data_IF_833625791920
#
_entry.id   IF_833625791920
#
_cell.length_a   1.000
_cell.length_b   1.000
_cell.length_c   1.000
_cell.angle_alpha   90.00
_cell.angle_beta   90.00
_cell.angle_gamma   90.00
#
_symmetry.space_group_name_H-M   'P 1'
#
loop_
_entity.id
_entity.type
_entity.pdbx_description
1 polymer ?
#
# COMPACT_ATOMS: atom_id res chain seq x y z
N UNK A 1 11.99 -7.47 -5.45
CA UNK A 1 10.51 -8.04 -4.00
C UNK A 1 9.49 -7.92 -4.28
N UNK A 2 8.45 -8.95 -4.67
CA UNK A 2 7.20 -8.59 -4.42
C UNK A 2 6.49 -8.12 -3.29
N UNK A 3 5.34 -6.95 -4.06
CA UNK A 3 4.74 -6.20 -3.34
C UNK A 3 3.64 -5.80 -3.63
N UNK A 4 2.14 -5.96 -2.83
CA UNK A 4 1.46 -4.74 -2.79
C UNK A 4 1.52 -3.53 -2.58
N UNK A 5 1.10 -2.76 -3.76
CA UNK A 5 1.17 -1.73 -3.65
C UNK A 5 0.38 -0.78 -3.93
N UNK A 6 -0.02 0.42 -2.75
CA UNK A 6 -1.12 1.26 -2.72
C UNK A 6 -0.77 2.12 -3.01
N UNK A 7 -2.03 2.83 -3.69
CA UNK A 7 -1.67 4.54 -3.97
C UNK A 7 -2.81 5.23 -3.47
N UNK A 8 -2.79 6.24 -3.15
CA UNK A 8 -3.60 7.36 -2.75
C UNK A 8 -3.91 8.27 -2.93
N UNK A 9 -5.80 7.82 -3.43
CA UNK A 9 -6.08 8.87 -4.54
C UNK A 9 -6.15 10.29 -4.44
N UNK A 10 -5.84 10.60 -3.11
CA UNK A 10 -5.90 12.48 -3.04
C UNK A 10 -4.87 12.75 -3.64
N UNK A 11 -3.51 12.43 -2.78
CA UNK A 11 -2.12 13.05 -3.40
C UNK A 11 -1.38 11.90 -4.77
N UNK A 12 -1.60 11.15 -4.88
CA UNK A 12 -0.85 10.03 -5.73
C UNK A 12 0.33 9.49 -5.25
N UNK A 13 0.61 9.20 -3.86
CA UNK A 13 1.63 8.76 -3.34
C UNK A 13 1.73 7.59 -2.92
N UNK A 14 2.71 6.86 -3.32
CA UNK A 14 2.33 5.27 -3.34
C UNK A 14 3.20 4.74 -2.22
N UNK A 15 2.99 3.31 -1.47
CA UNK A 15 3.51 2.49 -0.79
C UNK A 15 3.17 0.82 -0.65
N UNK A 16 4.69 0.60 -1.09
CA UNK A 16 4.96 -0.94 -1.63
C UNK A 16 4.66 -1.60 -0.18
N UNK A 17 3.92 -2.67 -0.03
CA UNK A 17 3.92 -3.62 1.04
C UNK A 17 4.65 -4.63 0.54
N UNK A 18 5.92 -5.61 1.25
CA UNK A 18 6.34 -6.53 0.90
C UNK A 18 5.28 -7.94 1.36
N UNK A 19 4.86 -8.51 0.39
CA UNK A 19 4.76 -9.96 0.48
C UNK A 19 5.03 -10.94 -0.16
N UNK A 20 4.98 -12.78 0.60
CA UNK A 20 5.76 -13.83 0.23
C UNK A 20 5.28 -14.26 -0.84
N UNK A 21 5.96 -14.71 -1.88
CA UNK A 21 5.78 -14.81 -3.42
C UNK A 21 4.62 -15.85 -3.73
N UNK A 22 4.28 -16.32 -2.97
CA UNK A 22 3.05 -17.04 -2.76
C UNK A 22 1.60 -16.47 -3.15
N UNK A 23 1.47 -15.21 -2.40
CA UNK A 23 0.51 -13.75 -3.06
C UNK A 23 0.79 -13.53 -4.59
N UNK A 24 -0.30 -14.67 -5.40
CA UNK A 24 -0.40 -14.15 -6.54
C UNK A 24 -1.43 -13.16 -7.17
N UNK A 25 -2.52 -12.99 -6.62
CA UNK A 25 -3.22 -11.52 -6.77
C UNK A 25 -3.82 -10.89 -5.31
N UNK A 26 -4.78 -9.77 -5.95
CA UNK A 26 -5.38 -9.20 -4.97
C UNK A 26 -6.37 -9.83 -3.81
N UNK A 27 -6.90 -10.84 -5.02
CA UNK A 27 -8.00 -11.80 -4.39
C UNK A 27 -7.07 -12.81 -2.82
N UNK A 28 -6.19 -13.09 -2.52
CA UNK A 28 -5.65 -13.81 -2.18
C UNK A 28 -5.19 -13.20 -0.78
N UNK A 29 -5.35 -11.80 -0.82
CA UNK A 29 -5.75 -10.91 0.31
C UNK A 29 -6.83 -11.11 0.90
N UNK A 30 -7.82 -11.71 0.36
CA UNK A 30 -9.45 -11.98 1.06
C UNK A 30 -8.83 -13.13 2.06
N UNK A 31 -8.14 -14.05 1.69
CA UNK A 31 -7.43 -14.99 2.48
C UNK A 31 -6.62 -14.66 3.25
N UNK A 32 -5.92 -13.68 3.40
CA UNK A 32 -4.92 -13.26 4.56
C UNK A 32 -5.37 -11.93 5.65
N UNK A 33 -6.55 -12.11 6.25
CA UNK A 33 -7.04 -11.09 7.36
C UNK A 33 -5.28 -10.18 7.71
N UNK A 34 -4.46 -10.63 8.32
CA UNK A 34 -3.71 -9.87 8.77
C UNK A 34 -2.38 -8.79 7.80
N UNK A 35 -2.89 -9.55 6.78
CA UNK A 35 -2.34 -8.58 5.82
C UNK A 35 -3.38 -7.15 4.63
N UNK A 36 -4.91 -7.80 4.66
CA UNK A 36 -5.97 -6.38 4.67
C UNK A 36 -5.66 -5.57 5.41
N UNK A 37 -5.68 -6.11 7.27
CA UNK A 37 -5.52 -5.07 8.33
C UNK A 37 -4.41 -4.13 8.19
N UNK A 38 -2.99 -4.59 7.66
CA UNK A 38 -1.88 -4.04 7.31
C UNK A 38 -2.33 -2.84 6.50
N UNK A 39 -2.17 -3.29 5.37
CA UNK A 39 -2.79 -2.14 4.25
C UNK A 39 -3.67 -0.89 4.69
N UNK A 40 -4.99 -1.65 5.41
CA UNK A 40 -5.81 -0.45 5.76
C UNK A 40 -5.48 0.47 6.70
N UNK A 41 -4.53 -0.23 7.62
CA UNK A 41 -4.16 0.46 8.98
C UNK A 41 -3.36 1.44 8.22
N UNK A 42 -2.11 1.13 7.42
CA UNK A 42 -1.17 1.94 6.96
C UNK A 42 -1.57 2.69 5.87
N UNK A 43 -2.66 2.91 4.95
CA UNK A 43 -3.60 3.72 4.07
C UNK A 43 -4.77 4.64 5.08
N UNK A 44 -5.16 4.51 6.08
CA UNK A 44 -5.86 5.28 7.13
C UNK A 44 -5.10 5.93 8.00
N UNK A 45 -3.74 5.72 8.28
CA UNK A 45 -2.82 6.51 8.56
C UNK A 45 -2.62 7.47 7.97
N UNK A 46 -2.32 7.69 6.55
CA UNK A 46 -1.96 8.36 5.60
C UNK A 46 -3.13 9.00 4.91
N UNK A 47 -4.22 8.66 5.05
CA UNK A 47 -5.23 9.36 4.55
C UNK A 47 -5.87 11.00 5.65
N UNK A 48 -5.17 10.23 7.11
CA UNK A 48 -5.60 11.28 8.20
C UNK A 48 -4.94 12.18 7.58
N UNK A 49 -3.52 12.21 7.02
CA UNK A 49 -2.33 13.19 6.87
C UNK A 49 -2.68 14.17 5.68
N UNK A 50 -3.32 13.28 4.42
CA UNK A 50 -3.63 14.09 3.62
C UNK A 50 -4.65 14.54 3.30
N UNK A 51 -5.71 14.44 4.15
CA UNK A 51 -6.98 14.58 3.96
C UNK A 51 -7.70 15.42 4.70
N UNK A 52 -6.89 15.24 6.18
CA UNK A 52 -7.34 16.23 7.08
C UNK A 52 -8.33 15.37 8.11
N UNK A 53 -8.89 13.95 7.67
CA UNK A 53 -9.38 13.04 8.53
C UNK A 53 -9.71 11.83 7.93
N UNK A 54 -10.29 10.95 9.21
CA UNK A 54 -10.28 9.75 8.80
C UNK A 54 -11.20 9.33 7.04
N UNK A 55 -10.39 8.29 6.45
CA UNK A 55 -11.30 7.52 5.30
C UNK A 55 -12.24 7.38 5.27
N UNK A 56 -13.45 7.12 4.55
CA UNK A 56 -14.76 6.29 4.89
C UNK A 56 -14.26 4.98 4.08
N UNK A 57 -14.85 3.41 5.00
CA UNK A 57 -14.61 2.19 4.81
C UNK A 57 -14.83 1.94 3.55
N UNK A 58 -15.70 2.47 2.66
CA UNK A 58 -15.55 2.20 0.88
C UNK A 58 -14.01 2.71 0.30
N UNK A 59 -14.21 3.60 0.94
CA UNK A 59 -12.58 4.33 0.12
C UNK A 59 -11.19 3.12 -0.12
N UNK A 60 -11.32 2.75 1.75
CA UNK A 60 -10.33 2.00 1.94
C UNK A 60 -10.45 0.70 1.45
N UNK A 61 -11.64 0.46 1.28
CA UNK A 61 -12.04 -0.98 0.04
C UNK A 61 -11.49 -1.15 -1.17
N UNK A 62 -12.22 0.37 -1.82
CA UNK A 62 -11.68 0.76 -3.04
C UNK A 62 -9.77 0.71 -3.18
N UNK A 63 -9.25 1.14 -2.67
CA UNK A 63 -8.11 1.40 -2.59
C UNK A 63 -7.28 0.15 -1.92
N UNK A 64 -7.53 -0.66 -1.63
CA UNK A 64 -7.19 -2.26 -1.39
C UNK A 64 -7.69 -2.95 -2.47
N UNK A 65 -8.73 -2.76 -3.24
CA UNK A 65 -9.29 -3.63 -4.22
C UNK A 65 -8.12 -3.02 -5.56
N UNK A 66 -7.76 -1.60 -6.23
CA UNK A 66 -7.10 -1.49 -6.65
C UNK A 66 -5.83 -1.35 -6.98
N UNK A 67 -5.08 -2.21 -5.30
CA UNK A 67 -3.95 -2.23 -5.11
C UNK A 67 -3.42 -3.19 -6.38
N UNK A 68 -1.75 -2.83 -6.71
CA UNK A 68 -1.29 -3.66 -7.67
C UNK A 68 -0.27 -4.04 -6.95
N UNK A 69 0.05 -5.59 -7.55
CA UNK A 69 0.31 -6.75 -7.27
C UNK A 69 2.26 -6.66 -8.62
N UNK A 70 2.56 -6.16 -8.02
CA UNK A 70 4.34 -6.01 -8.68
C UNK A 70 5.31 -6.31 -8.33
N UNK A 71 6.63 -6.58 -8.67
CA UNK A 71 7.85 -6.33 -8.46
C UNK A 71 8.44 -4.66 -7.91
N UNK A 72 8.83 -4.84 -7.02
CA UNK A 72 10.04 -3.59 -6.20
C UNK A 72 11.20 -3.71 -6.13
N UNK A 73 11.96 -2.95 -6.91
CA UNK A 73 13.35 -2.65 -6.26
C UNK A 73 13.64 -3.34 -4.89
N UNK A 74 14.40 -4.13 -4.36
CA UNK A 74 15.00 -4.51 -2.55
C UNK A 74 15.36 -3.12 -2.23
N UNK A 75 16.30 -2.77 -3.08
CA UNK A 75 16.86 -1.10 -2.23
C UNK A 75 15.92 0.30 -1.64
N UNK A 76 14.55 -0.16 -2.87
CA UNK A 76 12.99 0.72 -2.57
C UNK A 76 12.68 0.63 -1.69
N UNK A 77 12.16 -1.14 -1.34
CA UNK A 77 11.53 -1.77 -0.06
C UNK A 77 12.47 -1.50 0.92
N UNK A 78 13.50 -1.42 0.97
CA UNK A 78 14.66 -1.52 2.63
C UNK A 78 14.66 0.16 2.62
N UNK A 79 14.56 1.25 1.91
CA UNK A 79 14.59 2.59 2.29
C UNK A 79 13.09 2.54 2.85
N UNK A 80 11.52 2.55 2.12
CA UNK A 80 10.46 2.96 2.90
C UNK A 80 10.43 2.14 4.11
N UNK A 81 11.02 0.85 4.11
CA UNK A 81 10.89 0.08 5.62
C UNK A 81 11.68 0.71 6.95
N UNK A 82 13.01 1.93 6.46
CA UNK A 82 13.37 2.88 7.34
C UNK A 82 12.68 4.21 7.83
N UNK A 83 12.25 4.04 6.91
CA UNK A 83 11.80 5.95 7.18
C UNK A 83 10.65 5.76 7.90
N UNK A 84 10.21 6.94 8.24
CA UNK A 84 8.96 7.11 9.68
C UNK A 84 8.02 6.71 8.93
N UNK A 85 7.04 6.45 9.84
CA UNK A 85 5.65 6.26 9.11
C UNK A 85 5.08 6.86 8.20
N UNK A 86 5.38 8.81 8.46
CA UNK A 86 4.60 9.17 7.38
C UNK A 86 5.42 9.14 5.85
N UNK A 87 6.42 9.35 5.77
CA UNK A 87 7.35 8.98 4.86
C UNK A 87 7.60 7.72 4.05
N UNK A 88 6.86 6.51 5.00
CA UNK A 88 6.86 5.31 3.78
C UNK A 88 5.70 5.84 2.27
N UNK A 89 4.74 6.64 3.00
CA UNK A 89 4.14 7.61 1.71
C UNK A 89 4.81 8.56 0.51
N UNK A 90 5.31 7.97 -0.43
CA UNK A 90 5.99 8.82 -1.45
C UNK A 90 5.83 8.57 -3.29
N UNK A 91 6.05 9.70 -3.76
CA UNK A 91 6.22 9.15 -5.66
C UNK A 91 7.84 8.60 -5.45
N UNK A 92 7.42 7.35 -5.68
CA UNK A 92 8.47 5.85 -5.46
C UNK A 92 8.08 6.03 -7.37
N UNK A 93 7.58 6.38 -8.16
CA UNK A 93 7.66 5.98 -9.60
C UNK A 93 6.97 4.74 -9.94
N UNK A 94 6.28 3.89 -9.36
CA UNK A 94 6.38 2.46 -9.43
C UNK A 94 4.95 2.53 -10.16
N UNK A 95 5.00 2.21 -11.69
CA UNK A 95 3.90 2.01 -12.63
C UNK A 95 4.04 0.80 -12.89
N UNK A 96 2.82 0.12 -12.96
CA UNK A 96 2.72 -1.65 -13.57
C UNK A 96 2.62 -1.33 -14.34
N UNK A 97 3.75 -1.94 -15.01
CA UNK A 97 3.92 -2.48 -16.98
C UNK A 97 2.85 -3.23 -17.36
#
# INVERSE_FOLDING_TARGET
MWCVVLECPQCGKQRPYPVPKRVRSVEDLEKSPILRLRLATGFGEHYVYCGGGAPPDEVVEEVIRRAKLMQVPEHVVAEVERRAKKAKWDHYGLCAC
#
